data_IF_683730292691
#
_entry.id   IF_683730292691
#
_cell.length_a   1.000
_cell.length_b   1.000
_cell.length_c   1.000
_cell.angle_alpha   90.00
_cell.angle_beta   90.00
_cell.angle_gamma   90.00
#
_symmetry.space_group_name_H-M   'P 1'
#
loop_
_entity.id
_entity.type
_entity.pdbx_description
1 polymer ?
#
# COMPACT_ATOMS: atom_id res chain seq x y z
N UNK A 1 1.01 -0.49 -17.75
CA UNK A 1 1.07 -1.38 -18.46
C UNK A 1 2.19 -2.24 -17.34
N UNK A 2 2.39 -3.24 -16.76
CA UNK A 2 3.72 -3.85 -15.77
C UNK A 2 3.16 -5.60 -16.58
N UNK A 3 3.67 -5.83 -17.81
CA UNK A 3 4.00 -7.45 -18.13
C UNK A 3 5.10 -7.73 -16.87
N UNK A 4 5.25 -9.00 -16.48
CA UNK A 4 5.87 -10.06 -16.00
C UNK A 4 7.58 -9.33 -16.72
N UNK A 5 8.09 -8.67 -16.00
CA UNK A 5 9.75 -8.69 -16.82
C UNK A 5 10.22 -9.68 -15.69
N UNK A 6 10.92 -11.00 -15.58
CA UNK A 6 12.46 -11.55 -14.65
C UNK A 6 12.80 -10.49 -14.29
N UNK A 7 13.39 -10.85 -12.95
CA UNK A 7 13.76 -9.79 -11.79
C UNK A 7 13.26 -7.95 -11.48
N UNK A 8 11.98 -7.84 -12.03
CA UNK A 8 11.41 -6.74 -11.47
C UNK A 8 10.85 -6.65 -9.95
N UNK A 9 11.07 -5.70 -9.42
CA UNK A 9 10.86 -5.18 -8.40
C UNK A 9 9.29 -4.90 -8.45
N UNK A 10 8.70 -5.60 -6.94
CA UNK A 10 6.91 -5.22 -7.19
C UNK A 10 6.73 -4.04 -7.48
N UNK A 11 5.51 -3.08 -8.38
CA UNK A 11 5.42 -1.98 -8.76
C UNK A 11 4.07 -1.62 -7.31
N UNK A 12 4.65 -0.53 -6.78
CA UNK A 12 3.90 0.35 -6.11
C UNK A 12 2.91 1.46 -6.51
N UNK A 13 1.68 1.45 -6.23
CA UNK A 13 0.79 2.25 -6.64
C UNK A 13 0.53 3.44 -5.36
N UNK A 14 0.48 4.49 -5.75
CA UNK A 14 0.89 5.82 -4.89
C UNK A 14 -0.60 6.43 -5.25
N UNK A 15 -1.00 6.88 -4.19
CA UNK A 15 -2.05 8.07 -4.16
C UNK A 15 -3.22 7.38 -3.82
N UNK A 16 -3.59 5.96 -3.74
CA UNK A 16 -4.53 5.38 -3.01
C UNK A 16 -5.44 5.55 -1.93
N UNK A 17 -6.59 6.25 -2.47
CA UNK A 17 -7.65 7.05 -1.35
C UNK A 17 -8.87 5.96 -0.63
N UNK A 18 -9.57 5.36 -1.44
CA UNK A 18 -10.85 4.71 -1.77
C UNK A 18 -10.38 2.83 -1.91
N UNK A 19 -11.80 2.38 -1.65
CA UNK A 19 -11.06 0.45 -1.53
C UNK A 19 -11.89 -0.05 -3.19
N UNK A 20 -12.37 0.93 -3.89
CA UNK A 20 -12.55 0.66 -4.81
C UNK A 20 -11.18 0.43 -5.89
N UNK A 21 -10.73 1.91 -5.70
CA UNK A 21 -8.83 2.23 -6.11
C UNK A 21 -8.11 1.17 -5.68
N UNK A 22 -8.06 0.46 -4.31
CA UNK A 22 -7.44 -0.65 -4.22
C UNK A 22 -7.83 -1.67 -4.48
N UNK A 23 -9.19 -2.12 -5.20
CA UNK A 23 -9.92 -3.16 -5.23
C UNK A 23 -9.08 -3.42 -6.41
N UNK A 24 -9.30 -2.62 -7.59
CA UNK A 24 -9.01 -2.66 -9.15
C UNK A 24 -7.85 -2.37 -9.03
N UNK A 25 -6.78 -2.07 -8.22
CA UNK A 25 -5.30 -2.28 -8.49
C UNK A 25 -4.65 -4.09 -8.24
N UNK A 26 -5.45 -4.07 -7.01
CA UNK A 26 -5.28 -6.37 -6.65
C UNK A 26 -6.00 -6.89 -7.80
N UNK A 27 -6.95 -6.74 -8.87
CA UNK A 27 -7.67 -6.87 -9.97
C UNK A 27 -6.58 -7.29 -10.81
N UNK A 28 -5.83 -5.93 -11.37
CA UNK A 28 -4.46 -5.93 -12.19
C UNK A 28 -3.18 -6.67 -11.71
N UNK A 29 -3.11 -7.35 -9.99
CA UNK A 29 -1.76 -7.81 -9.61
C UNK A 29 -0.77 -6.53 -9.54
N UNK A 30 -1.15 -5.41 -9.00
CA UNK A 30 -0.87 -4.39 -8.20
C UNK A 30 -0.95 -4.60 -6.83
N UNK A 31 -0.16 -5.46 -5.90
CA UNK A 31 -0.42 -6.24 -4.64
C UNK A 31 0.07 -4.95 -3.55
N UNK A 32 0.92 -4.01 -4.15
CA UNK A 32 1.31 -2.50 -3.13
C UNK A 32 0.95 -1.60 -3.58
N UNK A 33 0.68 -0.72 -2.43
CA UNK A 33 -0.08 0.42 -2.50
C UNK A 33 0.32 1.69 -1.22
N UNK A 34 0.30 2.74 -1.63
CA UNK A 34 0.37 3.60 -0.69
C UNK A 34 -0.87 4.81 -0.68
N UNK A 35 -0.61 5.38 0.33
CA UNK A 35 -2.29 6.43 0.34
C UNK A 35 -2.93 6.90 1.52
N UNK A 36 -4.11 7.47 1.20
CA UNK A 36 -4.85 7.89 2.04
C UNK A 36 -5.78 6.71 2.81
N UNK A 37 -6.18 5.59 1.87
CA UNK A 37 -6.84 4.70 2.08
C UNK A 37 -6.08 3.97 3.56
N UNK A 38 -4.71 3.90 3.41
CA UNK A 38 -4.45 3.50 4.46
C UNK A 38 -3.93 3.65 5.65
N UNK A 39 -3.43 4.80 5.54
CA UNK A 39 -2.63 5.88 6.42
C UNK A 39 -2.40 7.51 5.74
N UNK A 40 -2.30 8.10 6.48
CA UNK A 40 -1.95 9.49 6.35
C UNK A 40 -0.69 9.80 6.55
N UNK A 41 0.48 10.74 5.66
CA UNK A 41 1.47 11.14 6.58
C UNK A 41 1.27 11.56 7.95
N UNK A 42 2.70 11.27 8.64
CA UNK A 42 2.36 11.27 10.18
C UNK A 42 3.64 11.44 10.54
N UNK A 43 4.06 12.37 11.93
CA UNK A 43 5.47 12.40 12.55
C UNK A 43 6.19 10.97 12.84
N UNK A 44 7.26 10.54 13.18
CA UNK A 44 8.03 9.23 13.12
C UNK A 44 7.53 8.67 14.59
N UNK A 45 6.84 9.51 15.85
CA UNK A 45 6.44 9.14 17.08
C UNK A 45 5.18 8.39 17.04
N UNK A 46 4.25 9.24 16.01
CA UNK A 46 3.16 8.78 15.54
C UNK A 46 3.24 7.21 15.01
N UNK A 47 3.85 7.02 13.70
CA UNK A 47 4.33 6.04 13.09
C UNK A 47 4.74 4.92 13.64
N UNK A 48 5.23 4.94 14.91
CA UNK A 48 5.60 4.02 15.47
C UNK A 48 4.32 3.49 16.42
N UNK A 49 3.83 4.31 16.94
CA UNK A 49 2.38 4.24 17.89
C UNK A 49 1.45 3.15 16.67
N UNK A 50 1.50 3.77 15.31
CA UNK A 50 0.71 3.14 14.36
C UNK A 50 0.64 1.55 13.96
N UNK A 51 2.43 1.70 13.81
CA UNK A 51 2.71 0.18 13.35
C UNK A 51 2.49 -0.39 14.30
N UNK A 52 2.72 -0.30 16.13
CA UNK A 52 2.27 -1.38 16.91
C UNK A 52 1.05 -1.68 17.19
N UNK A 53 0.39 -0.58 16.52
CA UNK A 53 -1.53 -0.94 16.82
C UNK A 53 -2.04 -1.58 15.59
N UNK A 54 -1.46 -1.43 14.23
CA UNK A 54 -2.10 -2.42 13.37
C UNK A 54 -2.00 -3.75 13.61
N UNK A 55 -2.69 -4.32 13.32
CA UNK A 55 -3.30 -6.33 13.57
C UNK A 55 -2.13 -7.30 12.71
N UNK A 56 -0.84 -6.51 12.00
CA UNK A 56 -0.23 -7.03 10.92
C UNK A 56 0.95 -7.40 11.66
N UNK A 57 1.45 -7.24 12.89
CA UNK A 57 2.21 -7.66 13.20
C UNK A 57 2.36 -8.79 14.58
N UNK A 58 1.43 -9.38 14.86
CA UNK A 58 1.26 -10.68 15.63
C UNK A 58 1.23 -11.62 14.75
#
# INVERSE_FOLDING_TARGET
MAHSVPNKEPSVAEGVETAEQSSFLRSIRCDQGQGYLYARPMPAIAFESWLKSDKYFE
#
